data_IF_264856181685
#
_entry.id   IF_264856181685
#
_cell.length_a   1.000
_cell.length_b   1.000
_cell.length_c   1.000
_cell.angle_alpha   90.00
_cell.angle_beta   90.00
_cell.angle_gamma   90.00
#
_symmetry.space_group_name_H-M   'P 1'
#
loop_
_entity.id
_entity.type
_entity.pdbx_description
1 polymer ?
#
# COMPACT_ATOMS: atom_id res chain seq x y z
N UNK A 1 -15.40 -17.83 0.96
CA UNK A 1 -14.50 -17.50 1.43
C UNK A 1 -14.99 -15.96 1.70
N UNK A 2 -15.84 -15.35 2.84
CA UNK A 2 -16.21 -13.71 3.14
C UNK A 2 -14.94 -12.79 3.12
N UNK A 3 -14.63 -12.87 2.01
CA UNK A 3 -13.51 -11.25 2.15
C UNK A 3 -14.70 -10.20 2.43
N UNK A 4 -14.17 -9.33 4.10
CA UNK A 4 -14.83 -8.59 4.71
C UNK A 4 -14.61 -7.58 3.87
N UNK A 5 -15.73 -6.52 3.29
CA UNK A 5 -15.60 -5.50 2.70
C UNK A 5 -14.27 -4.75 2.86
N UNK A 6 -14.01 -4.63 3.81
CA UNK A 6 -12.77 -4.01 4.39
C UNK A 6 -11.81 -4.45 4.03
N UNK A 7 -11.61 -5.94 3.71
CA UNK A 7 -10.31 -6.41 3.22
C UNK A 7 -9.89 -5.90 1.59
N UNK A 8 -11.10 -5.90 1.05
CA UNK A 8 -11.30 -5.61 -0.35
C UNK A 8 -11.21 -4.11 -0.60
N UNK A 9 -11.33 -3.36 0.45
CA UNK A 9 -10.94 -1.82 0.28
C UNK A 9 -9.20 -1.84 0.38
N UNK A 10 -8.82 -2.07 1.70
CA UNK A 10 -7.25 -2.26 1.59
C UNK A 10 -6.85 -3.00 0.48
N UNK A 11 -7.23 -3.91 -0.11
CA UNK A 11 -6.34 -4.43 -1.54
C UNK A 11 -6.50 -3.12 -2.36
N UNK A 12 -7.92 -2.74 -2.83
CA UNK A 12 -7.75 -1.66 -3.74
C UNK A 12 -6.86 -0.57 -3.23
N UNK A 13 -6.99 0.29 -2.30
CA UNK A 13 -6.09 1.58 -1.60
C UNK A 13 -4.17 0.71 -1.45
N UNK A 14 -3.72 -0.37 -1.41
CA UNK A 14 -2.41 -1.23 -1.47
C UNK A 14 -2.55 -1.17 -3.32
N UNK A 15 -3.20 -1.18 -3.97
CA UNK A 15 -2.87 -1.42 -5.72
C UNK A 15 -2.79 0.01 -6.01
N UNK A 16 -3.56 0.98 -5.58
CA UNK A 16 -3.31 2.19 -5.90
C UNK A 16 -1.93 3.19 -5.44
N UNK A 17 -1.87 2.74 -4.31
CA UNK A 17 -0.44 3.36 -3.85
C UNK A 17 0.81 2.64 -4.42
N UNK A 18 0.55 1.36 -4.78
CA UNK A 18 1.84 0.65 -5.38
C UNK A 18 1.98 1.33 -6.94
N UNK A 19 0.96 1.70 -7.37
CA UNK A 19 0.92 2.36 -8.64
C UNK A 19 1.71 3.80 -8.78
N UNK A 20 1.05 4.59 -7.38
CA UNK A 20 1.71 6.00 -7.48
C UNK A 20 3.30 5.56 -6.77
N UNK A 21 3.47 4.93 -6.01
CA UNK A 21 5.15 4.72 -5.43
C UNK A 21 5.78 4.17 -6.45
N UNK A 22 5.51 3.26 -7.52
CA UNK A 22 6.22 2.87 -9.27
C UNK A 22 6.49 4.20 -9.94
N UNK A 23 5.14 4.99 -9.76
CA UNK A 23 5.34 6.33 -10.92
C UNK A 23 6.31 7.04 -9.96
N UNK A 24 6.15 7.71 -8.33
CA UNK A 24 7.23 8.59 -7.46
C UNK A 24 8.42 7.87 -7.93
N UNK A 25 8.54 6.40 -7.82
CA UNK A 25 10.40 6.15 -8.03
C UNK A 25 10.84 6.16 -9.37
N UNK A 26 10.14 6.25 -10.41
CA UNK A 26 10.33 6.11 -11.77
C UNK A 26 10.70 7.66 -12.23
N UNK A 27 9.66 9.18 -11.55
CA UNK A 27 9.95 10.24 -11.99
C UNK A 27 11.28 10.87 -11.03
N UNK A 28 11.10 10.43 -9.62
CA UNK A 28 11.65 11.32 -8.70
C UNK A 28 13.23 10.33 -8.52
N UNK A 29 13.13 9.17 -8.42
CA UNK A 29 14.00 8.21 -7.10
C UNK A 29 13.65 7.58 -6.23
N UNK A 30 13.76 6.20 -5.83
CA UNK A 30 13.75 6.00 -4.74
C UNK A 30 13.92 7.00 -3.36
N UNK A 31 15.14 7.32 -3.53
CA UNK A 31 15.42 8.37 -2.56
C UNK A 31 14.96 9.30 -2.22
N UNK A 32 13.52 10.20 -2.91
CA UNK A 32 13.00 10.67 -2.73
C UNK A 32 12.23 11.05 -1.17
N UNK A 33 11.67 12.27 -0.29
CA UNK A 33 11.02 11.83 0.55
C UNK A 33 9.77 11.73 0.20
N UNK A 34 9.04 12.33 -0.82
CA UNK A 34 7.67 11.72 -1.22
C UNK A 34 7.74 9.63 -1.55
N UNK A 35 8.24 9.33 -2.18
CA UNK A 35 8.62 8.08 -2.28
C UNK A 35 8.39 7.21 -1.21
N UNK A 36 9.73 7.81 0.11
CA UNK A 36 9.93 6.99 1.16
C UNK A 36 8.70 7.23 1.82
N UNK A 37 8.01 7.88 1.89
CA UNK A 37 7.20 8.15 2.60
C UNK A 37 5.89 7.43 2.23
N UNK A 38 5.55 7.36 1.08
CA UNK A 38 4.37 5.94 0.53
C UNK A 38 5.19 4.94 0.70
N UNK A 39 6.16 4.76 0.83
CA UNK A 39 6.56 3.05 0.72
C UNK A 39 6.14 2.84 2.36
N UNK A 40 6.29 3.94 3.15
CA UNK A 40 6.25 3.49 4.21
C UNK A 40 4.23 3.05 4.55
N UNK A 41 3.88 4.42 4.06
CA UNK A 41 2.34 3.87 3.53
C UNK A 41 2.06 2.72 3.48
N UNK A 42 2.62 2.31 2.57
CA UNK A 42 2.54 1.18 1.64
C UNK A 42 2.20 -0.36 2.64
N UNK A 43 3.48 -0.07 3.45
CA UNK A 43 4.01 -1.49 4.43
C UNK A 43 2.87 -1.26 5.78
N UNK A 44 2.46 -0.14 5.55
CA UNK A 44 1.62 0.08 7.05
C UNK A 44 -0.13 -0.60 6.54
N UNK A 45 -0.56 -0.66 5.80
CA UNK A 45 -1.43 -0.92 4.96
C UNK A 45 -1.31 -2.43 4.54
N UNK A 46 0.34 -2.63 4.26
CA UNK A 46 0.36 -4.23 4.39
C UNK A 46 0.33 -5.24 5.68
N UNK A 47 0.73 -4.34 6.72
CA UNK A 47 0.43 -4.85 7.87
C UNK A 47 -0.57 -4.91 8.52
N UNK A 48 -1.66 -4.20 8.48
CA UNK A 48 -2.96 -4.07 8.40
C UNK A 48 -3.95 -5.21 7.38
N UNK A 49 -3.81 -5.34 6.54
CA UNK A 49 -3.88 -6.29 5.65
C UNK A 49 -3.29 -7.72 6.30
N UNK A 50 -2.57 -7.79 6.77
CA UNK A 50 -1.88 -9.01 7.07
C UNK A 50 -2.43 -9.23 8.76
N UNK A 51 -2.98 -8.48 9.60
CA UNK A 51 -3.57 -8.67 11.16
C UNK A 51 -5.19 -8.43 10.15
N UNK A 52 -5.94 -8.59 9.39
CA UNK A 52 -6.97 -9.11 8.87
C UNK A 52 -7.35 -9.94 8.50
N UNK A 53 -6.22 -10.40 8.19
CA UNK A 53 -6.58 -11.97 7.05
C UNK A 53 -6.14 -12.70 8.28
N UNK A 54 -5.44 -12.83 9.43
CA UNK A 54 -5.00 -13.72 10.74
C UNK A 54 -5.60 -13.75 11.27
N UNK A 55 -6.97 -13.70 11.27
CA UNK A 55 -8.16 -13.63 12.26
C UNK A 55 -9.27 -14.24 11.88
#
# INVERSE_FOLDING_TARGET
MNVTPKVQNIIQEMETKRLELKYFAQYHGFSHPATVRLSQELDELFNLYHQLNQK
#
